data_IF_070421823328
#
_entry.id   IF_070421823328
#
_cell.length_a   1.000
_cell.length_b   1.000
_cell.length_c   1.000
_cell.angle_alpha   90.00
_cell.angle_beta   90.00
_cell.angle_gamma   90.00
#
_symmetry.space_group_name_H-M   'P 1'
#
loop_
_entity.id
_entity.type
_entity.pdbx_description
1 polymer ?
#
# COMPACT_ATOMS: atom_id res chain seq x y z
N UNK A 1 -16.25 -7.12 -14.24
CA UNK A 1 -14.51 -6.32 -14.36
C UNK A 1 -14.79 -5.49 -13.35
N UNK A 2 -14.47 -6.02 -12.14
CA UNK A 2 -14.20 -5.66 -11.02
C UNK A 2 -12.80 -5.23 -10.51
N UNK A 3 -11.77 -5.71 -10.61
CA UNK A 3 -10.64 -5.30 -10.90
C UNK A 3 -10.14 -4.07 -11.56
N UNK A 4 -10.68 -3.41 -12.09
CA UNK A 4 -10.21 -1.82 -12.50
C UNK A 4 -11.07 -1.02 -11.32
N UNK A 5 -12.09 -1.43 -10.53
CA UNK A 5 -12.40 -0.59 -9.42
C UNK A 5 -11.25 -0.66 -8.40
N UNK A 6 -10.67 -1.99 -8.17
CA UNK A 6 -9.77 -2.35 -7.07
C UNK A 6 -8.17 -1.57 -7.29
N UNK A 7 -7.75 -1.53 -9.07
CA UNK A 7 -6.58 -0.72 -9.04
C UNK A 7 -7.05 0.86 -8.87
N UNK A 8 -8.03 1.66 -9.02
CA UNK A 8 -8.20 2.77 -8.19
C UNK A 8 -8.10 2.86 -6.68
N UNK A 9 -8.74 2.10 -6.30
CA UNK A 9 -8.74 2.07 -4.42
C UNK A 9 -7.27 1.85 -4.60
N UNK A 10 -6.14 1.26 -4.69
CA UNK A 10 -5.18 0.75 -4.61
C UNK A 10 -4.40 1.94 -4.99
N UNK A 11 -4.71 2.68 -5.99
CA UNK A 11 -4.01 3.74 -6.22
C UNK A 11 -4.28 4.86 -5.14
N UNK A 12 -5.31 5.00 -4.84
CA UNK A 12 -5.78 6.51 -4.13
C UNK A 12 -5.32 6.05 -2.36
N UNK A 13 -5.13 4.87 -2.08
CA UNK A 13 -4.89 4.30 -0.85
C UNK A 13 -3.48 4.47 -1.08
N UNK A 14 -2.52 4.28 -1.86
CA UNK A 14 -1.25 4.94 -1.88
C UNK A 14 -0.94 6.29 -1.99
N UNK A 15 -1.83 6.96 -2.52
CA UNK A 15 -1.60 7.94 -2.65
C UNK A 15 -1.85 9.28 -1.23
N UNK A 16 -2.93 8.91 -0.95
CA UNK A 16 -3.17 9.10 0.72
C UNK A 16 -1.84 8.99 1.75
N UNK A 17 -1.87 7.48 1.66
CA UNK A 17 -0.42 6.97 2.75
C UNK A 17 0.88 8.09 2.09
N UNK A 18 0.82 8.34 0.93
CA UNK A 18 2.24 8.79 0.93
C UNK A 18 1.76 10.44 1.01
N UNK A 19 0.77 11.16 1.51
CA UNK A 19 0.73 11.91 1.53
C UNK A 19 0.45 12.43 3.27
N UNK A 20 0.53 11.42 3.66
CA UNK A 20 0.07 11.22 5.03
C UNK A 20 1.65 10.83 5.27
N UNK A 21 2.54 10.12 5.04
CA UNK A 21 4.21 10.60 5.69
C UNK A 21 5.00 11.61 5.92
N UNK A 22 4.36 12.42 4.55
CA UNK A 22 5.15 13.95 4.85
C UNK A 22 4.67 14.82 5.96
N UNK A 23 3.39 14.16 6.36
CA UNK A 23 2.89 15.25 7.84
C UNK A 23 3.31 14.58 9.33
N UNK A 24 4.13 13.21 8.83
CA UNK A 24 4.50 12.56 10.14
C UNK A 24 5.29 12.65 10.81
N UNK A 25 6.32 13.94 10.64
CA UNK A 25 7.62 14.34 10.95
C UNK A 25 7.07 15.45 12.16
N UNK A 26 6.93 14.58 13.40
CA UNK A 26 6.98 14.98 14.72
C UNK A 26 5.24 15.29 15.45
N UNK A 27 4.59 13.95 15.25
CA UNK A 27 3.63 14.08 16.00
C UNK A 27 3.87 13.02 17.27
N UNK A 28 2.68 13.39 18.30
CA UNK A 28 2.52 12.64 19.47
C UNK A 28 2.42 11.31 19.27
N UNK A 29 2.29 10.71 20.63
CA UNK A 29 1.65 9.12 20.73
C UNK A 29 0.65 8.76 20.61
N UNK A 30 -0.57 9.78 21.15
CA UNK A 30 -1.41 9.22 20.67
C UNK A 30 -1.85 9.61 19.09
N UNK A 31 -1.37 10.16 18.24
CA UNK A 31 -2.00 11.17 17.12
C UNK A 31 -1.40 9.63 16.62
N UNK A 32 0.24 9.09 16.70
CA UNK A 32 0.87 8.06 16.04
C UNK A 32 -0.69 6.78 16.77
N UNK A 33 -1.29 6.38 17.69
CA UNK A 33 -1.54 5.07 17.99
C UNK A 33 -2.63 5.26 16.51
N UNK A 34 -3.88 6.84 16.53
CA UNK A 34 -4.38 7.02 15.54
C UNK A 34 -3.94 6.50 14.04
N UNK A 35 -2.95 6.84 14.04
CA UNK A 35 -2.49 6.64 12.37
C UNK A 35 -2.00 5.48 12.15
N UNK A 36 -1.77 4.44 13.16
CA UNK A 36 -1.89 3.00 13.54
C UNK A 36 -2.85 2.50 13.07
N UNK A 37 -3.71 2.84 13.82
CA UNK A 37 -5.06 2.05 13.89
C UNK A 37 -5.70 2.42 12.12
N UNK A 38 -5.93 3.90 11.24
CA UNK A 38 -6.32 3.88 10.43
C UNK A 38 -5.44 3.11 9.20
N UNK A 39 -3.95 2.86 9.32
CA UNK A 39 -3.07 1.59 8.69
C UNK A 39 -3.35 0.64 8.49
N UNK A 40 -3.87 -0.26 9.88
CA UNK A 40 -4.26 -1.17 9.89
C UNK A 40 -5.70 -1.28 8.84
N UNK A 41 -6.55 -0.52 9.29
CA UNK A 41 -7.87 -0.30 8.79
C UNK A 41 -7.39 0.12 7.18
N UNK A 42 -6.99 0.53 6.43
CA UNK A 42 -6.20 0.86 5.34
C UNK A 42 -5.86 -0.73 4.32
N UNK A 43 -4.56 -0.96 5.53
CA UNK A 43 -4.19 -2.28 5.17
C UNK A 43 -5.13 -3.65 4.77
N UNK A 44 -5.98 -3.77 5.96
CA UNK A 44 -7.07 -4.90 5.75
C UNK A 44 -8.11 -4.51 4.19
N UNK A 45 -8.42 -3.31 3.78
CA UNK A 45 -8.79 -3.45 2.11
C UNK A 45 -8.10 -3.36 1.32
N UNK A 46 -6.87 -2.83 1.68
CA UNK A 46 -5.89 -3.35 0.31
C UNK A 46 -5.59 -4.55 0.18
N UNK A 47 -5.28 -5.28 1.59
CA UNK A 47 -5.05 -7.23 1.00
C UNK A 47 -6.22 -7.36 0.25
N UNK A 48 -7.70 -7.49 0.23
CA UNK A 48 -8.70 -7.58 -0.28
C UNK A 48 -8.59 -6.90 -2.30
N UNK A 49 -8.36 -5.94 -2.01
CA UNK A 49 -8.13 -5.40 -3.42
C UNK A 49 -6.91 -6.10 -4.04
N UNK A 50 -5.54 -6.24 -3.62
CA UNK A 50 -4.61 -6.70 -4.11
C UNK A 50 -4.75 -7.99 -4.77
N UNK A 51 -5.49 -8.95 -3.26
CA UNK A 51 -6.02 -10.44 -3.74
C UNK A 51 -6.69 -10.61 -4.61
N UNK A 52 -7.71 -10.06 -5.37
CA UNK A 52 -8.60 -9.28 -6.14
C UNK A 52 -7.39 -9.66 -7.17
N UNK A 53 -6.80 -8.37 -7.80
CA UNK A 53 -5.76 -8.29 -8.67
C UNK A 53 -5.11 -9.04 -8.76
N UNK A 54 -4.04 -9.86 -8.23
CA UNK A 54 -2.85 -10.80 -8.40
C UNK A 54 -3.99 -12.09 -8.65
N UNK A 55 -5.25 -12.31 -8.16
CA UNK A 55 -5.91 -13.27 -8.78
C UNK A 55 -6.54 -13.59 -10.10
N UNK A 56 -6.65 -12.31 -11.18
CA UNK A 56 -6.85 -11.68 -12.06
C UNK A 56 -5.37 -11.86 -12.78
N UNK A 57 -4.91 -11.51 -12.55
CA UNK A 57 -3.43 -11.27 -13.02
C UNK A 57 -2.90 -12.55 -13.74
N UNK A 58 -2.24 -12.57 -14.99
CA UNK A 58 -1.43 -13.82 -16.33
C UNK A 58 -0.40 -13.93 -14.59
N UNK A 59 0.41 -15.42 -15.03
CA UNK A 59 1.23 -16.11 -14.09
C UNK A 59 2.53 -15.34 -14.48
N UNK A 60 2.88 -14.94 -15.75
CA UNK A 60 3.89 -14.45 -16.17
C UNK A 60 4.09 -13.17 -14.66
N UNK A 61 2.94 -12.58 -14.15
CA UNK A 61 3.39 -11.05 -13.55
C UNK A 61 2.35 -11.50 -12.11
N UNK A 62 2.03 -12.71 -11.83
CA UNK A 62 1.35 -12.77 -10.49
C UNK A 62 2.64 -12.46 -9.05
N UNK A 63 3.68 -13.83 -9.27
CA UNK A 63 5.25 -13.92 -8.38
C UNK A 63 5.42 -12.39 -7.64
N UNK A 64 5.47 -11.35 -9.25
CA UNK A 64 6.18 -10.20 -8.81
C UNK A 64 4.83 -9.38 -8.44
N UNK A 65 3.72 -9.30 -8.45
CA UNK A 65 2.74 -8.97 -7.33
C UNK A 65 2.65 -8.98 -5.93
N UNK A 66 2.99 -10.39 -5.96
CA UNK A 66 2.44 -11.11 -4.79
C UNK A 66 3.71 -10.65 -3.85
N UNK A 67 5.13 -10.99 -4.33
CA UNK A 67 6.42 -10.42 -3.15
C UNK A 67 6.18 -9.43 -3.32
N UNK A 68 5.44 -8.06 -4.33
CA UNK A 68 5.20 -6.97 -4.28
C UNK A 68 4.67 -6.59 -3.00
N UNK A 69 3.13 -7.25 -2.69
CA UNK A 69 2.35 -7.14 -2.19
C UNK A 69 2.66 -7.51 -0.36
N UNK A 70 3.38 -8.55 -0.60
CA UNK A 70 3.88 -8.97 0.93
C UNK A 70 5.05 -8.03 1.62
N UNK A 71 5.76 -7.27 0.98
CA UNK A 71 7.18 -6.09 0.61
C UNK A 71 6.09 -4.77 1.41
N UNK A 72 4.57 -4.57 1.09
CA UNK A 72 4.17 -3.45 1.23
C UNK A 72 3.60 -3.88 2.47
N UNK A 73 2.59 -5.16 3.22
CA UNK A 73 2.45 -5.60 4.33
C UNK A 73 3.37 -5.98 5.16
N UNK A 74 3.92 -6.08 5.18
CA UNK A 74 5.56 -6.39 6.16
C UNK A 74 5.82 -4.61 6.64
N UNK A 75 6.10 -3.67 5.51
CA UNK A 75 5.99 -2.53 5.74
C UNK A 75 5.50 -1.40 6.58
N UNK A 76 4.01 -2.13 6.35
CA UNK A 76 2.79 -1.72 7.15
C UNK A 76 2.71 -2.39 8.67
N UNK A 77 3.02 -3.46 8.62
CA UNK A 77 3.01 -3.96 9.83
C UNK A 77 4.55 -3.70 10.76
N UNK A 78 5.62 -3.08 10.00
CA UNK A 78 6.72 -2.69 10.65
C UNK A 78 6.97 -0.89 11.40
N UNK A 79 5.26 -1.00 11.43
CA UNK A 79 5.14 0.77 11.57
C UNK A 79 5.52 1.29 12.94
N UNK A 80 6.73 1.83 13.19
CA UNK A 80 7.46 2.07 14.18
C UNK A 80 7.62 3.49 13.98
N UNK A 81 6.99 4.50 15.11
CA UNK A 81 7.38 5.95 14.62
C UNK A 81 8.67 6.64 14.63
N UNK A 82 9.86 5.83 15.04
CA UNK A 82 10.93 5.87 14.67
C UNK A 82 11.69 5.72 13.57
N UNK A 83 11.23 4.66 12.43
CA UNK A 83 11.61 3.84 11.52
C UNK A 83 10.23 4.06 10.43
N UNK A 84 9.46 4.99 10.55
CA UNK A 84 8.39 4.78 9.79
C UNK A 84 8.70 5.53 8.32
N UNK A 85 8.58 5.11 7.00
CA UNK A 85 9.46 5.63 5.73
C UNK A 85 8.88 4.74 5.12
N UNK A 86 7.52 4.76 4.69
CA UNK A 86 7.01 4.16 3.30
C UNK A 86 7.23 4.34 2.26
N UNK A 87 7.94 6.27 2.32
CA UNK A 87 8.23 6.57 0.51
C UNK A 87 9.18 5.13 0.22
N UNK A 88 10.01 4.55 0.50
CA UNK A 88 10.98 3.81 0.27
C UNK A 88 10.11 2.91 -0.55
N UNK A 89 9.30 1.88 0.26
CA UNK A 89 8.61 1.12 -0.04
C UNK A 89 7.66 1.05 -1.24
N UNK A 90 6.77 2.40 -0.94
CA UNK A 90 5.85 3.03 -1.67
C UNK A 90 6.36 3.41 -3.11
N UNK A 91 7.67 4.00 -3.18
CA UNK A 91 7.75 4.53 -4.20
C UNK A 91 8.07 3.32 -5.55
N UNK A 92 8.38 2.31 -4.50
CA UNK A 92 8.65 0.86 -5.55
C UNK A 92 6.83 0.56 -6.43
N UNK A 93 5.91 0.36 -5.63
CA UNK A 93 4.52 0.03 -6.28
C UNK A 93 3.81 1.27 -6.57
N UNK A 94 4.57 2.41 -6.78
CA UNK A 94 4.15 3.27 -7.45
C UNK A 94 4.62 3.25 -9.07
N UNK A 95 6.26 2.93 -9.04
CA UNK A 95 6.82 2.54 -10.19
C UNK A 95 5.84 1.13 -10.83
N UNK A 96 5.68 -0.02 -10.18
CA UNK A 96 5.97 -1.05 -11.18
C UNK A 96 4.09 -1.40 -11.00
N UNK A 97 3.09 -0.83 -10.44
CA UNK A 97 1.96 -1.03 -10.47
C UNK A 97 1.30 -0.10 -11.40
N UNK A 98 1.69 1.15 -11.08
CA UNK A 98 0.83 2.04 -12.34
C UNK A 98 1.19 1.71 -13.83
N UNK A 99 2.65 1.52 -13.72
CA UNK A 99 3.10 1.28 -15.26
C UNK A 99 2.49 -0.08 -15.75
N UNK A 100 2.56 -1.20 -15.00
CA UNK A 100 2.26 -2.09 -15.69
C UNK A 100 0.16 -2.43 -15.81
N UNK A 101 -0.44 -1.88 -15.19
CA UNK A 101 -1.42 -1.77 -14.95
C UNK A 101 -2.62 -0.47 -15.72
N UNK A 102 -2.04 0.41 -16.75
CA UNK A 102 -2.74 1.44 -16.87
C UNK A 102 -2.25 1.91 -18.29
N UNK A 103 -1.07 0.75 -19.04
CA UNK A 103 -0.69 0.96 -20.39
C UNK A 103 -1.70 -0.46 -21.16
#
# INVERSE_FOLDING_TARGET
MEWRGCVCRIRDCVFELLSTEDDLIQQDEDTWELMASELRLKSTFLYCDLNQLISNTRDEHKKVLTDLANRLFHSMEEVDPASFSLGQTLNFLHINCIFFFLS
#
